data_IF_749166199089
#
_entry.id   IF_749166199089
#
_cell.length_a   1.000
_cell.length_b   1.000
_cell.length_c   1.000
_cell.angle_alpha   90.00
_cell.angle_beta   90.00
_cell.angle_gamma   90.00
#
_symmetry.space_group_name_H-M   'P 1'
#
loop_
_entity.id
_entity.type
_entity.pdbx_description
1 polymer ?
#
# COMPACT_ATOMS: atom_id res chain seq x y z
N UNK A 1 18.35 40.40 63.05
CA UNK A 1 17.84 41.09 61.58
C UNK A 1 18.70 40.81 60.57
N UNK A 2 20.02 40.72 60.53
CA UNK A 2 20.81 39.94 59.13
C UNK A 2 21.01 38.73 58.68
N UNK A 3 20.62 37.91 59.51
CA UNK A 3 20.03 36.20 59.21
C UNK A 3 19.09 35.79 58.34
N UNK A 4 18.04 36.43 59.05
CA UNK A 4 16.46 36.27 58.35
C UNK A 4 16.41 36.82 56.75
N UNK A 5 17.28 37.94 56.01
CA UNK A 5 17.32 38.85 55.01
C UNK A 5 18.21 37.91 54.32
N UNK A 6 19.34 36.97 54.94
CA UNK A 6 20.15 36.22 53.91
C UNK A 6 19.01 34.55 53.95
N UNK A 7 18.56 34.13 54.63
CA UNK A 7 17.78 33.25 54.72
C UNK A 7 16.52 33.34 53.44
N UNK A 8 15.27 34.56 53.89
CA UNK A 8 15.43 35.12 52.67
C UNK A 8 15.18 35.18 51.07
N UNK A 9 16.61 35.56 51.16
CA UNK A 9 17.76 35.12 50.00
C UNK A 9 17.69 34.12 49.76
N UNK A 10 18.36 33.95 50.26
CA UNK A 10 18.48 32.01 49.87
C UNK A 10 17.51 30.98 49.53
N UNK A 11 15.72 31.54 50.08
CA UNK A 11 15.13 31.15 49.52
C UNK A 11 14.10 31.56 48.05
N UNK A 12 14.40 32.78 48.07
CA UNK A 12 14.05 33.60 46.78
C UNK A 12 14.74 32.88 45.36
N UNK A 13 16.39 32.41 45.87
CA UNK A 13 17.25 31.77 44.96
C UNK A 13 16.87 30.25 44.30
N UNK A 14 16.52 29.85 45.25
CA UNK A 14 16.05 28.30 45.30
C UNK A 14 14.58 28.35 44.51
N UNK A 15 13.62 29.33 44.97
CA UNK A 15 12.60 29.52 43.99
C UNK A 15 12.22 29.46 42.81
N UNK A 16 13.94 30.89 42.10
CA UNK A 16 14.50 30.92 40.98
C UNK A 16 14.79 29.54 40.17
N UNK A 17 15.46 28.93 40.69
CA UNK A 17 16.28 27.92 40.56
C UNK A 17 15.06 26.41 40.00
N UNK A 18 14.41 26.73 41.15
CA UNK A 18 12.83 25.43 41.05
C UNK A 18 11.86 25.93 39.83
N UNK A 19 11.98 27.06 39.53
CA UNK A 19 10.87 27.97 38.01
C UNK A 19 11.81 27.35 37.20
N UNK A 20 13.25 28.06 36.79
CA UNK A 20 14.22 27.56 35.77
C UNK A 20 13.88 25.91 35.18
N UNK A 21 14.27 25.08 36.66
CA UNK A 21 14.69 23.81 36.28
C UNK A 21 13.07 23.17 35.81
N UNK A 22 11.58 23.47 36.24
CA UNK A 22 10.29 23.63 35.81
C UNK A 22 10.16 24.12 34.40
N UNK A 23 10.59 24.75 33.99
CA UNK A 23 10.98 25.69 32.78
C UNK A 23 11.68 24.81 31.68
N UNK A 24 12.77 24.39 32.06
CA UNK A 24 13.67 23.29 31.30
C UNK A 24 13.33 22.01 31.40
N UNK A 25 12.87 21.39 32.27
CA UNK A 25 11.69 20.50 32.10
C UNK A 25 10.89 20.32 30.87
N UNK A 26 9.35 21.76 31.33
CA UNK A 26 8.41 21.56 30.45
C UNK A 26 8.90 22.09 28.92
N UNK A 27 10.44 22.54 28.57
CA UNK A 27 10.79 22.69 27.38
C UNK A 27 11.28 21.19 26.84
N UNK A 28 12.29 20.47 27.64
CA UNK A 28 12.54 18.95 27.21
C UNK A 28 11.45 17.99 26.87
N UNK A 29 10.45 18.34 27.57
CA UNK A 29 9.00 17.64 27.91
C UNK A 29 8.16 17.81 26.36
N UNK A 30 8.22 19.28 25.67
CA UNK A 30 8.07 19.63 24.82
C UNK A 30 8.21 19.16 23.51
N UNK A 31 9.84 19.46 23.36
CA UNK A 31 11.05 18.89 22.44
C UNK A 31 10.97 17.33 22.34
N UNK A 32 10.74 16.16 22.96
CA UNK A 32 10.04 14.78 23.51
C UNK A 32 8.81 13.93 23.33
N UNK A 33 7.66 15.41 23.22
CA UNK A 33 6.52 14.93 22.89
C UNK A 33 6.23 14.61 21.52
N UNK A 34 6.26 13.55 20.93
CA UNK A 34 5.71 12.79 19.65
C UNK A 34 5.05 13.92 18.69
N UNK A 35 5.19 14.75 17.71
CA UNK A 35 3.96 15.40 17.20
C UNK A 35 2.52 14.41 16.98
N UNK A 36 1.53 15.05 17.49
CA UNK A 36 0.37 14.94 17.16
C UNK A 36 -0.04 14.59 16.15
N UNK A 37 -1.35 13.82 15.94
CA UNK A 37 -1.96 13.92 14.21
C UNK A 37 -2.23 14.90 14.33
N UNK A 38 -3.48 15.95 15.01
CA UNK A 38 -3.90 16.93 14.82
C UNK A 38 -2.79 18.16 14.23
N UNK A 39 -1.49 17.86 15.48
CA UNK A 39 -0.40 19.08 14.75
C UNK A 39 0.52 18.74 13.27
N UNK A 40 0.17 17.46 12.99
CA UNK A 40 0.98 17.19 11.93
C UNK A 40 -0.20 17.23 10.45
N UNK A 41 -1.10 17.41 11.03
CA UNK A 41 -2.07 17.21 9.78
C UNK A 41 -2.49 19.26 9.87
N UNK A 42 -2.07 19.76 10.58
CA UNK A 42 -2.25 21.27 10.43
C UNK A 42 -0.96 21.54 9.59
N UNK A 43 0.41 21.08 10.10
CA UNK A 43 1.24 21.48 9.69
C UNK A 43 1.52 21.10 7.71
N UNK A 44 0.31 20.21 7.59
CA UNK A 44 -0.14 19.59 6.15
C UNK A 44 -0.57 20.72 5.54
N UNK A 45 -1.80 21.31 6.21
CA UNK A 45 -2.31 22.54 5.71
C UNK A 45 -1.55 23.48 5.20
N UNK A 46 -0.72 23.79 6.48
CA UNK A 46 0.16 25.13 6.00
C UNK A 46 1.13 24.84 4.87
N UNK A 47 1.42 23.73 4.54
CA UNK A 47 2.60 23.58 3.22
C UNK A 47 1.53 23.21 2.03
N UNK A 48 0.58 22.94 2.04
CA UNK A 48 -0.95 22.66 1.17
C UNK A 48 -1.03 24.33 0.44
N UNK A 49 -0.68 25.42 1.59
CA UNK A 49 -1.32 27.02 1.38
C UNK A 49 -0.07 27.88 0.73
N UNK A 50 1.00 27.00 1.61
CA UNK A 50 2.30 28.04 0.59
C UNK A 50 2.50 27.48 -0.97
N UNK A 51 1.54 26.41 -1.36
CA UNK A 51 1.60 25.84 -2.73
C UNK A 51 1.15 26.65 -3.72
N UNK A 52 0.06 27.13 -2.82
CA UNK A 52 -0.71 28.05 -3.91
C UNK A 52 -0.81 29.57 -3.82
N UNK A 53 0.68 30.21 -3.06
CA UNK A 53 0.83 30.94 -3.33
C UNK A 53 0.58 31.74 -4.33
N UNK A 54 1.04 31.35 -5.83
CA UNK A 54 0.63 31.50 -6.93
C UNK A 54 -0.18 30.87 -7.64
N UNK A 55 -1.62 31.07 -6.82
CA UNK A 55 -2.89 30.87 -7.90
C UNK A 55 -4.04 32.10 -7.30
N UNK A 56 -5.02 31.99 -8.32
CA UNK A 56 -5.44 33.25 -8.02
C UNK A 56 -6.57 33.14 -6.62
N UNK A 57 -6.93 34.70 -6.39
CA UNK A 57 -7.71 34.47 -4.90
C UNK A 57 -8.67 33.80 -4.73
N UNK A 58 -9.57 33.71 -5.85
CA UNK A 58 -10.81 32.21 -5.56
C UNK A 58 -10.40 30.96 -5.68
N UNK A 59 -9.12 30.88 -5.97
CA UNK A 59 -8.56 29.38 -6.02
C UNK A 59 -7.86 28.82 -5.06
N UNK A 60 -7.11 30.12 -3.94
CA UNK A 60 -6.57 29.94 -3.27
C UNK A 60 -7.90 29.33 -1.90
N UNK A 61 -8.95 30.17 -2.35
CA UNK A 61 -10.06 30.45 -0.95
C UNK A 61 -10.65 28.96 -1.32
N UNK A 62 -11.08 28.13 -2.32
CA UNK A 62 -11.90 27.14 -2.61
C UNK A 62 -10.54 26.20 -2.32
N UNK A 63 -9.47 25.91 -2.68
CA UNK A 63 -8.41 25.13 -2.30
C UNK A 63 -8.21 24.72 -1.04
N UNK A 64 -8.16 26.19 -0.10
CA UNK A 64 -8.29 25.93 1.47
C UNK A 64 -9.68 25.49 2.53
N UNK A 65 -10.31 25.89 1.31
CA UNK A 65 -11.44 25.26 2.66
C UNK A 65 -12.42 23.86 2.15
N UNK A 66 -11.68 23.48 0.83
CA UNK A 66 -11.57 21.56 0.19
C UNK A 66 -11.02 21.49 1.18
N UNK A 67 -9.51 21.84 1.22
CA UNK A 67 -8.03 20.81 2.47
C UNK A 67 -8.74 20.88 4.00
N UNK A 68 -9.33 21.93 4.41
CA UNK A 68 -9.60 22.12 5.56
C UNK A 68 -10.70 21.18 5.89
N UNK A 69 -12.03 20.97 5.07
CA UNK A 69 -12.80 20.21 5.50
C UNK A 69 -12.61 18.53 5.40
N UNK A 70 -11.57 18.46 4.39
CA UNK A 70 -11.14 16.84 4.16
C UNK A 70 -10.23 16.61 5.75
N UNK A 71 -9.08 17.30 5.51
CA UNK A 71 -8.27 17.18 7.28
C UNK A 71 -9.13 17.54 8.73
N UNK A 72 -10.79 18.36 9.09
CA UNK A 72 -11.36 18.39 9.81
C UNK A 72 -12.25 17.05 9.79
N UNK A 73 -12.72 16.59 8.84
CA UNK A 73 -13.18 15.27 8.56
C UNK A 73 -12.06 13.71 9.44
N UNK A 74 -10.74 13.84 8.56
CA UNK A 74 -9.90 12.79 9.15
C UNK A 74 -9.90 13.29 10.46
N UNK A 75 -10.03 14.35 10.92
CA UNK A 75 -9.57 14.60 12.73
C UNK A 75 -10.81 14.05 13.44
N UNK A 76 -11.81 14.18 13.25
CA UNK A 76 -13.23 13.58 13.77
C UNK A 76 -13.18 12.23 13.77
N UNK A 77 -12.90 12.12 12.89
CA UNK A 77 -12.65 9.98 12.38
C UNK A 77 -11.50 9.23 13.48
N UNK A 78 -10.39 10.12 13.66
CA UNK A 78 -9.11 9.76 14.49
C UNK A 78 -9.52 10.11 15.78
N UNK A 79 -10.44 10.80 16.19
CA UNK A 79 -10.88 11.42 17.21
C UNK A 79 -11.64 10.37 17.61
N UNK A 80 -12.91 9.54 17.22
CA UNK A 80 -13.62 8.65 17.01
C UNK A 80 -12.95 7.05 17.96
N UNK A 81 -11.90 7.09 16.97
CA UNK A 81 -10.77 5.71 17.07
C UNK A 81 -9.88 6.05 18.19
N UNK A 82 -10.04 6.89 18.89
CA UNK A 82 -8.86 7.21 19.75
C UNK A 82 -7.23 7.45 19.48
N UNK A 83 -6.77 7.68 18.05
CA UNK A 83 -6.10 7.55 17.55
C UNK A 83 -5.10 8.77 17.78
N UNK A 84 -4.17 9.08 18.49
CA UNK A 84 -3.68 10.42 18.41
C UNK A 84 -1.98 10.78 18.33
N UNK A 85 -1.44 9.37 18.08
CA UNK A 85 0.21 9.15 17.35
C UNK A 85 0.32 8.84 16.15
N UNK A 86 1.22 8.57 15.31
CA UNK A 86 1.68 7.97 13.94
C UNK A 86 1.61 6.96 14.45
N UNK A 87 2.22 5.83 15.67
CA UNK A 87 2.14 4.80 16.13
C UNK A 87 1.18 4.07 16.28
N UNK A 88 -0.30 4.72 16.61
CA UNK A 88 -1.36 3.90 16.93
C UNK A 88 -2.06 3.87 15.78
N UNK A 89 -1.28 4.99 14.47
CA UNK A 89 -2.44 4.93 13.47
C UNK A 89 -1.64 4.08 12.73
N UNK A 90 -0.67 3.51 12.73
CA UNK A 90 0.04 2.46 12.38
C UNK A 90 -0.37 1.22 12.24
N UNK A 91 -0.21 0.68 13.59
CA UNK A 91 -0.53 0.03 14.41
C UNK A 91 -2.50 -0.75 14.00
N UNK A 92 -3.40 0.41 13.90
CA UNK A 92 -4.21 0.39 13.53
C UNK A 92 -4.93 -0.27 12.21
N UNK A 93 -4.05 0.56 11.01
CA UNK A 93 -3.90 0.27 9.69
C UNK A 93 -3.61 -1.17 9.81
N UNK A 94 -2.45 -1.69 10.19
CA UNK A 94 -1.98 -2.94 10.21
C UNK A 94 -2.91 -4.26 10.27
N UNK A 95 -3.90 -3.48 11.81
CA UNK A 95 -5.01 -4.46 12.15
C UNK A 95 -6.55 -4.49 11.32
N UNK A 96 -6.43 -3.49 10.89
CA UNK A 96 -7.64 -3.14 9.74
C UNK A 96 -7.58 -4.13 8.64
N UNK A 97 -6.11 -4.06 7.92
CA UNK A 97 -5.38 -4.52 6.71
C UNK A 97 -5.71 -6.12 6.54
N UNK A 98 -5.36 -6.45 8.03
CA UNK A 98 -5.41 -7.83 8.51
C UNK A 98 -6.70 -8.52 8.60
N UNK A 99 -7.43 -7.93 9.34
CA UNK A 99 -8.73 -8.25 9.24
C UNK A 99 -9.15 -8.07 8.02
N UNK A 100 -9.27 -7.02 6.65
CA UNK A 100 -9.76 -7.30 5.62
C UNK A 100 -8.87 -8.26 4.89
N UNK A 101 -7.66 -9.14 4.50
CA UNK A 101 -7.21 -10.03 4.69
C UNK A 101 -7.94 -11.53 4.63
N UNK A 102 -8.29 -11.62 6.28
CA UNK A 102 -8.95 -12.59 7.14
C UNK A 102 -10.24 -12.99 5.58
N UNK A 103 -10.71 -11.73 6.23
CA UNK A 103 -12.08 -11.86 6.24
C UNK A 103 -11.94 -12.62 3.85
N UNK A 104 -11.18 -11.86 3.57
CA UNK A 104 -11.29 -12.45 1.82
C UNK A 104 -10.91 -14.13 2.48
N UNK A 105 -9.79 -14.26 2.48
CA UNK A 105 -9.58 -15.58 3.27
C UNK A 105 -10.67 -16.54 3.14
N UNK A 106 -11.53 -16.36 4.29
CA UNK A 106 -12.79 -17.00 4.43
C UNK A 106 -13.94 -17.14 3.64
N UNK A 107 -14.07 -16.01 2.50
CA UNK A 107 -14.79 -15.92 1.65
C UNK A 107 -14.91 -16.59 0.59
N UNK A 108 -13.11 -16.52 -0.10
CA UNK A 108 -12.60 -16.93 -1.41
C UNK A 108 -13.39 -18.55 -1.87
N UNK A 109 -12.95 -19.50 -0.26
CA UNK A 109 -13.67 -20.74 -0.70
C UNK A 109 -14.96 -21.10 -0.71
N UNK A 110 -16.18 -19.61 -0.11
CA UNK A 110 -17.24 -19.92 -0.62
C UNK A 110 -18.09 -19.79 -1.73
N UNK A 111 -16.82 -18.53 -1.97
CA UNK A 111 -17.31 -17.88 -3.64
C UNK A 111 -16.61 -19.23 -4.56
N UNK A 112 -15.34 -20.02 -4.22
CA UNK A 112 -15.35 -20.83 -5.13
C UNK A 112 -16.29 -22.23 -5.43
N UNK A 113 -16.48 -22.74 -3.78
CA UNK A 113 -18.00 -23.36 -3.79
C UNK A 113 -19.57 -22.73 -4.47
N UNK A 114 -19.57 -21.89 -4.47
CA UNK A 114 -21.04 -21.31 -5.25
C UNK A 114 -20.16 -21.75 -6.91
N UNK A 115 -19.37 -21.48 -7.12
CA UNK A 115 -18.80 -21.69 -8.79
C UNK A 115 -19.29 -22.90 -9.03
N UNK A 116 -18.53 -23.68 -8.02
CA UNK A 116 -18.87 -25.23 -8.40
C UNK A 116 -20.17 -26.02 -8.58
N UNK A 117 -20.92 -25.30 -7.68
CA UNK A 117 -22.52 -25.41 -7.83
C UNK A 117 -23.27 -24.99 -9.13
N UNK A 118 -23.04 -23.48 -9.43
CA UNK A 118 -23.23 -23.09 -10.42
C UNK A 118 -23.18 -24.11 -11.69
N UNK A 119 -21.74 -23.99 -11.89
CA UNK A 119 -20.92 -25.65 -12.96
C UNK A 119 -22.19 -26.83 -13.09
N UNK A 120 -22.66 -27.18 -11.63
CA UNK A 120 -22.72 -28.93 -11.50
C UNK A 120 -24.24 -28.33 -11.93
N UNK A 121 -24.97 -27.29 -11.21
CA UNK A 121 -26.49 -27.25 -12.09
C UNK A 121 -26.34 -27.02 -13.49
N UNK A 122 -25.91 -26.04 -14.31
CA UNK A 122 -25.56 -26.29 -15.56
C UNK A 122 -25.30 -27.32 -15.88
N UNK A 123 -24.45 -27.95 -15.56
CA UNK A 123 -24.51 -29.73 -16.34
C UNK A 123 -25.88 -30.49 -16.56
N UNK A 124 -26.24 -30.50 -14.96
CA UNK A 124 -27.33 -30.96 -14.76
C UNK A 124 -28.39 -30.42 -15.57
N UNK A 125 -28.86 -29.09 -15.53
CA UNK A 125 -29.80 -28.64 -16.60
C UNK A 125 -29.57 -29.24 -18.51
N UNK A 126 -28.47 -29.25 -18.90
CA UNK A 126 -27.92 -29.78 -19.70
C UNK A 126 -28.34 -31.12 -20.23
N UNK A 127 -27.71 -32.22 -19.31
CA UNK A 127 -28.36 -33.19 -18.77
C UNK A 127 -29.92 -33.84 -19.21
N UNK A 128 -30.43 -32.91 -18.41
CA UNK A 128 -31.76 -33.42 -18.17
C UNK A 128 -32.33 -32.45 -19.35
N UNK A 129 -32.36 -31.55 -20.11
CA UNK A 129 -33.01 -31.23 -21.38
C UNK A 129 -32.77 -31.79 -22.49
N UNK A 130 -31.44 -32.48 -22.79
CA UNK A 130 -30.95 -33.19 -23.70
C UNK A 130 -30.90 -34.70 -23.77
N UNK A 131 -31.52 -35.43 -22.32
CA UNK A 131 -31.60 -36.55 -22.36
C UNK A 131 -32.56 -37.07 -23.42
N UNK A 132 -33.70 -37.05 -24.06
CA UNK A 132 -34.40 -37.13 -25.06
C UNK A 132 -34.32 -37.30 -26.25
N UNK A 133 -33.40 -36.46 -26.55
CA UNK A 133 -32.40 -36.08 -28.09
C UNK A 133 -31.52 -37.15 -27.78
N UNK A 134 -30.44 -37.86 -27.03
CA UNK A 134 -29.96 -38.70 -26.76
C UNK A 134 -30.61 -40.00 -26.48
N UNK A 135 -31.29 -39.71 -26.30
CA UNK A 135 -32.41 -41.57 -26.33
C UNK A 135 -33.07 -41.74 -27.67
N UNK A 136 -33.35 -41.01 -28.43
CA UNK A 136 -33.72 -40.57 -29.67
C UNK A 136 -32.35 -41.10 -30.61
N UNK A 137 -31.49 -40.41 -30.45
CA UNK A 137 -30.23 -40.78 -31.51
C UNK A 137 -29.51 -42.37 -31.27
N UNK A 138 -29.71 -42.58 -29.37
CA UNK A 138 -29.33 -44.26 -29.25
C UNK A 138 -30.35 -45.42 -30.02
N UNK A 139 -31.48 -45.09 -30.02
CA UNK A 139 -32.92 -45.59 -30.79
C UNK A 139 -32.55 -46.15 -32.63
N UNK A 140 -31.82 -45.18 -32.99
CA UNK A 140 -31.41 -45.40 -34.18
C UNK A 140 -31.06 -46.38 -34.55
N UNK A 141 -31.13 -46.98 -35.21
CA UNK A 141 -30.60 -49.06 -35.62
C UNK A 141 -29.69 -48.61 -36.72
N UNK A 142 -30.00 -47.78 -37.97
CA UNK A 142 -29.46 -47.57 -39.18
C UNK A 142 -28.04 -46.54 -39.05
N UNK A 143 -27.22 -46.88 -39.86
CA UNK A 143 -26.30 -45.72 -39.99
C UNK A 143 -25.97 -44.58 -40.39
N UNK A 144 -26.61 -44.61 -41.48
CA UNK A 144 -27.28 -43.24 -42.70
C UNK A 144 -28.15 -42.33 -41.47
N UNK A 145 -29.48 -42.69 -41.45
CA UNK A 145 -29.90 -41.88 -40.64
C UNK A 145 -30.06 -41.64 -38.98
N UNK A 146 -28.81 -42.41 -38.60
CA UNK A 146 -28.20 -41.79 -37.47
C UNK A 146 -27.37 -40.45 -37.61
N UNK A 147 -26.48 -40.66 -38.84
CA UNK A 147 -25.34 -39.83 -38.87
C UNK A 147 -26.17 -38.22 -39.28
N UNK A 148 -27.30 -38.34 -40.17
CA UNK A 148 -28.36 -37.44 -40.24
C UNK A 148 -28.65 -36.27 -38.86
N UNK A 149 -29.27 -37.62 -38.32
CA UNK A 149 -29.76 -37.01 -36.73
C UNK A 149 -28.78 -36.32 -35.90
N UNK A 150 -27.46 -37.35 -36.06
CA UNK A 150 -26.57 -36.56 -35.00
C UNK A 150 -25.55 -34.84 -35.78
N UNK A 151 -25.85 -34.82 -36.94
CA UNK A 151 -25.46 -33.46 -37.53
C UNK A 151 -26.90 -31.88 -37.18
N UNK A 152 -27.41 -33.12 -37.48
CA UNK A 152 -29.39 -31.94 -36.75
C UNK A 152 -29.12 -31.51 -35.31
N UNK A 153 -28.66 -32.32 -34.53
CA UNK A 153 -28.93 -32.28 -33.08
C UNK A 153 -27.35 -32.29 -32.60
N UNK A 154 -26.09 -32.02 -33.09
CA UNK A 154 -25.02 -31.64 -32.93
C UNK A 154 -24.64 -30.98 -31.35
N UNK A 155 -25.48 -30.03 -31.60
CA UNK A 155 -25.10 -29.06 -30.29
C UNK A 155 -25.57 -29.81 -29.12
N UNK A 156 -27.00 -30.12 -28.96
CA UNK A 156 -27.55 -31.03 -27.76
C UNK A 156 -26.98 -32.37 -27.55
N UNK A 157 -26.21 -32.89 -28.36
CA UNK A 157 -25.73 -34.24 -28.20
C UNK A 157 -24.32 -33.80 -27.61
N UNK A 158 -23.63 -33.03 -27.99
CA UNK A 158 -22.41 -32.33 -27.46
C UNK A 158 -22.75 -32.07 -25.81
N UNK A 159 -23.87 -30.99 -25.55
CA UNK A 159 -23.95 -30.72 -24.09
C UNK A 159 -24.41 -31.77 -23.49
N UNK A 160 -25.21 -32.77 -23.55
CA UNK A 160 -25.81 -33.71 -22.93
C UNK A 160 -24.20 -34.81 -22.64
N UNK A 161 -23.33 -34.92 -23.83
CA UNK A 161 -22.34 -35.71 -23.49
C UNK A 161 -20.95 -34.98 -22.45
N UNK A 162 -21.07 -33.49 -22.59
CA UNK A 162 -20.04 -32.79 -21.58
C UNK A 162 -20.68 -33.06 -20.36
N UNK A 163 -21.53 -33.05 -20.29
CA UNK A 163 -22.41 -33.03 -19.14
C UNK A 163 -22.20 -34.31 -18.36
N UNK A 164 -22.11 -35.50 -18.99
CA UNK A 164 -21.77 -36.98 -18.56
C UNK A 164 -20.71 -36.72 -18.51
N UNK A 165 -19.10 -36.37 -19.30
CA UNK A 165 -17.80 -36.07 -18.64
C UNK A 165 -17.84 -35.49 -17.75
N UNK A 166 -18.37 -34.71 -17.21
CA UNK A 166 -18.21 -34.03 -15.87
C UNK A 166 -18.61 -34.62 -14.62
N UNK A 167 -19.60 -35.23 -15.04
CA UNK A 167 -20.25 -36.06 -14.17
C UNK A 167 -19.57 -37.24 -13.44
N UNK A 168 -18.72 -38.39 -14.84
CA UNK A 168 -17.75 -38.70 -14.07
C UNK A 168 -16.58 -38.61 -13.31
N UNK A 169 -15.96 -37.29 -13.75
CA UNK A 169 -14.95 -37.05 -13.10
C UNK A 169 -15.24 -36.48 -11.85
N UNK A 170 -16.39 -35.66 -11.35
CA UNK A 170 -16.73 -34.81 -10.58
C UNK A 170 -17.87 -35.38 -9.60
N UNK A 171 -18.40 -36.86 -9.70
CA UNK A 171 -19.42 -37.37 -8.97
C UNK A 171 -19.24 -38.56 -8.84
N UNK A 172 -17.60 -39.16 -8.62
CA UNK A 172 -17.55 -40.55 -8.89
C UNK A 172 -18.54 -41.60 -7.81
N UNK A 173 -19.06 -40.98 -6.69
CA UNK A 173 -20.39 -42.01 -5.85
C UNK A 173 -21.17 -41.15 -5.00
N UNK A 174 -21.16 -39.78 -5.29
CA UNK A 174 -22.16 -39.04 -5.05
C UNK A 174 -23.20 -38.62 -5.39
N UNK A 175 -24.59 -39.07 -5.38
CA UNK A 175 -25.77 -38.42 -6.01
C UNK A 175 -26.43 -36.68 -4.98
N UNK A 176 -26.36 -35.79 -6.26
CA UNK A 176 -26.70 -34.49 -5.44
C UNK A 176 -28.33 -34.17 -5.66
N UNK A 177 -28.90 -33.71 -5.25
CA UNK A 177 -30.25 -33.08 -5.35
C UNK A 177 -30.17 -32.01 -5.62
N UNK A 178 -30.80 -31.64 -6.51
CA UNK A 178 -31.06 -30.11 -7.14
C UNK A 178 -30.94 -29.62 -5.93
N UNK A 179 -32.39 -29.61 -5.15
CA UNK A 179 -33.12 -28.57 -4.13
C UNK A 179 -31.55 -28.70 -3.36
N UNK A 180 -30.79 -29.39 -3.03
CA UNK A 180 -30.07 -29.06 -2.08
C UNK A 180 -28.56 -28.35 -1.97
N UNK A 181 -28.73 -28.10 -3.45
CA UNK A 181 -27.83 -27.76 -4.26
C UNK A 181 -28.14 -25.98 -4.25
N UNK A 182 -29.11 -25.85 -4.39
CA UNK A 182 -30.22 -24.62 -4.66
C UNK A 182 -30.02 -23.63 -3.32
N UNK A 183 -30.54 -24.51 -2.05
CA UNK A 183 -30.41 -24.28 -0.79
C UNK A 183 -29.08 -23.93 -0.12
N UNK A 184 -27.84 -24.69 -0.57
CA UNK A 184 -26.38 -24.69 0.06
C UNK A 184 -25.88 -22.92 -0.90
N UNK A 185 -26.16 -22.94 -2.34
CA UNK A 185 -26.06 -21.74 -2.94
C UNK A 185 -26.81 -20.50 -2.19
N UNK A 186 -28.14 -20.48 -2.04
CA UNK A 186 -28.76 -19.47 -1.40
C UNK A 186 -28.24 -19.22 -0.15
N UNK A 187 -27.61 -19.91 0.45
CA UNK A 187 -27.16 -20.00 2.31
C UNK A 187 -25.46 -19.24 2.15
N UNK A 188 -24.80 -19.74 0.80
CA UNK A 188 -23.45 -19.51 0.70
C UNK A 188 -23.42 -18.21 -0.21
N UNK A 189 -24.76 -17.78 -0.39
CA UNK A 189 -25.31 -16.19 -1.75
C UNK A 189 -24.93 -15.18 -0.28
N UNK A 190 -26.01 -15.33 0.95
CA UNK A 190 -26.00 -14.74 1.88
C UNK A 190 -24.91 -14.46 3.15
N UNK A 191 -24.24 -15.67 2.96
CA UNK A 191 -22.79 -15.44 3.48
C UNK A 191 -21.94 -14.68 2.73
N UNK A 192 -21.86 -14.64 2.15
CA UNK A 192 -21.03 -13.84 1.16
C UNK A 192 -21.44 -12.19 0.94
N UNK A 193 -22.95 -12.29 0.69
CA UNK A 193 -23.05 -10.90 1.12
C UNK A 193 -23.06 -10.10 2.06
N UNK A 194 -22.83 -11.05 3.37
CA UNK A 194 -22.40 -10.30 4.57
C UNK A 194 -21.13 -10.29 4.90
N UNK A 195 -20.41 -10.75 4.22
CA UNK A 195 -19.07 -10.96 4.07
C UNK A 195 -18.53 -9.27 3.29
N UNK A 196 -18.71 -9.05 2.23
CA UNK A 196 -18.96 -8.14 1.23
C UNK A 196 -19.30 -6.90 2.03
N UNK A 197 -20.62 -6.93 2.59
CA UNK A 197 -20.77 -5.46 3.66
C UNK A 197 -19.65 -4.66 4.56
N UNK A 198 -19.57 -6.23 5.27
CA UNK A 198 -18.18 -5.85 6.11
C UNK A 198 -16.54 -5.37 5.94
N UNK A 199 -16.10 -5.94 4.09
CA UNK A 199 -15.26 -5.61 3.32
C UNK A 199 -15.59 -3.81 3.33
N UNK A 200 -16.88 -3.30 2.69
CA UNK A 200 -17.01 -2.85 2.54
C UNK A 200 -17.02 -1.17 3.13
N UNK A 201 -17.20 -1.83 4.64
CA UNK A 201 -17.72 -0.94 6.10
C UNK A 201 -15.69 -0.79 5.93
N UNK A 202 -14.94 -1.59 6.45
CA UNK A 202 -13.73 -1.86 6.14
C UNK A 202 -12.31 -0.66 5.51
N UNK A 203 -13.28 -0.82 4.03
CA UNK A 203 -12.33 -0.21 3.06
C UNK A 203 -12.35 1.29 3.06
N UNK A 204 -14.00 1.64 3.54
CA UNK A 204 -13.95 3.20 4.23
C UNK A 204 -12.88 3.60 4.83
N UNK A 205 -13.09 2.70 6.18
CA UNK A 205 -11.89 3.01 7.12
C UNK A 205 -10.22 3.53 6.53
N UNK A 206 -10.33 2.29 6.11
CA UNK A 206 -8.87 2.24 5.32
C UNK A 206 -8.66 3.49 4.11
N UNK A 207 -9.45 3.66 3.56
CA UNK A 207 -9.25 4.84 2.63
C UNK A 207 -9.04 6.08 3.67
N UNK A 208 -9.58 6.42 4.49
CA UNK A 208 -9.41 7.80 5.32
C UNK A 208 -7.95 7.64 5.70
N UNK A 209 -8.33 6.10 6.63
CA UNK A 209 -6.48 6.41 7.44
C UNK A 209 -4.98 6.56 6.47
N UNK A 210 -5.20 5.75 5.17
CA UNK A 210 -4.44 5.68 3.90
C UNK A 210 -4.02 7.27 3.42
N UNK A 211 -5.17 8.35 3.39
CA UNK A 211 -5.46 9.61 3.52
C UNK A 211 -4.27 10.29 4.06
N UNK A 212 -5.24 10.10 5.75
CA UNK A 212 -4.13 10.53 6.89
C UNK A 212 -2.71 10.20 6.56
N UNK A 213 -2.14 9.16 6.38
CA UNK A 213 -0.81 8.74 6.22
C UNK A 213 -0.39 9.48 4.88
N UNK A 214 -0.54 9.34 3.69
CA UNK A 214 -0.67 10.21 3.07
C UNK A 214 -0.40 11.40 3.11
N UNK A 215 -1.01 12.33 4.04
CA UNK A 215 -0.92 13.13 3.96
C UNK A 215 0.55 13.39 5.23
N UNK A 216 0.49 12.97 6.27
CA UNK A 216 1.70 12.72 7.39
C UNK A 216 2.91 12.60 6.62
N UNK A 217 2.99 11.44 5.59
CA UNK A 217 3.71 11.29 4.68
C UNK A 217 5.12 12.72 3.88
N UNK A 218 3.76 13.51 3.62
CA UNK A 218 4.43 14.98 3.20
C UNK A 218 5.59 16.16 3.93
N UNK A 219 4.88 15.48 5.68
CA UNK A 219 5.62 16.45 6.40
C UNK A 219 6.47 16.02 7.91
N UNK A 220 6.50 14.05 7.58
CA UNK A 220 7.30 14.05 8.60
C UNK A 220 8.60 13.38 8.06
N UNK A 221 9.51 13.89 8.60
CA UNK A 221 11.12 13.78 7.79
C UNK A 221 11.27 11.71 6.98
N UNK A 222 11.91 11.69 6.23
CA UNK A 222 11.99 10.69 5.29
C UNK A 222 12.60 9.44 6.17
N UNK A 223 12.74 9.17 7.35
CA UNK A 223 13.01 8.50 8.00
C UNK A 223 11.91 7.61 8.92
N UNK A 224 10.73 8.27 9.15
CA UNK A 224 9.57 8.04 9.33
C UNK A 224 8.98 7.46 8.42
N UNK A 225 9.11 7.74 6.90
CA UNK A 225 8.23 7.11 6.33
C UNK A 225 7.74 6.22 5.91
N UNK A 226 6.75 5.59 6.00
CA UNK A 226 5.80 4.41 5.43
C UNK A 226 5.13 4.24 4.17
N UNK A 227 5.60 2.96 3.45
CA UNK A 227 4.96 3.22 2.48
C UNK A 227 4.14 2.14 2.72
N UNK A 228 2.52 3.25 1.77
CA UNK A 228 1.31 2.55 2.41
C UNK A 228 1.14 1.56 1.22
N UNK A 229 1.28 0.83 2.09
CA UNK A 229 1.14 -0.98 1.32
C UNK A 229 -0.23 -1.24 0.53
N UNK A 230 -0.60 -1.39 -0.88
CA UNK A 230 -1.90 -1.19 -1.32
C UNK A 230 -2.52 -2.43 -1.01
N UNK A 231 -3.44 -2.67 -0.69
CA UNK A 231 -4.37 -4.28 0.10
C UNK A 231 -4.13 -5.38 -1.05
N UNK A 232 -3.43 -6.31 -0.71
CA UNK A 232 -3.06 -7.44 -2.26
C UNK A 232 -1.94 -7.59 -3.35
N UNK A 233 -1.27 -6.13 -2.96
CA UNK A 233 0.78 -6.26 -3.93
C UNK A 233 1.44 -6.40 -2.72
N UNK A 234 2.32 -6.87 -2.66
CA UNK A 234 3.87 -6.94 -1.93
C UNK A 234 4.58 -6.06 -2.54
N UNK A 235 5.08 -5.49 -1.70
CA UNK A 235 5.89 -3.70 -1.73
C UNK A 235 6.54 -4.37 -3.06
N UNK A 236 6.37 -3.05 -4.30
CA UNK A 236 7.19 -3.24 -5.54
C UNK A 236 8.90 -2.83 -5.37
N UNK A 237 9.96 -2.96 -5.71
CA UNK A 237 11.26 -2.28 -4.98
C UNK A 237 11.64 -1.09 -6.31
N UNK A 238 10.95 -1.33 -6.75
CA UNK A 238 10.69 0.17 -7.39
C UNK A 238 10.01 1.65 -7.09
N UNK A 239 8.84 1.07 -5.67
CA UNK A 239 8.10 1.77 -4.85
C UNK A 239 9.04 2.08 -3.71
N UNK A 240 10.01 1.74 -3.21
CA UNK A 240 10.86 1.68 -1.96
C UNK A 240 12.10 2.84 -2.84
N UNK A 241 12.09 2.79 -4.26
CA UNK A 241 13.05 3.51 -4.58
C UNK A 241 12.52 5.31 -4.85
N UNK A 242 11.50 5.31 -4.63
CA UNK A 242 10.22 6.76 -4.80
C UNK A 242 11.27 7.74 -3.65
N UNK A 243 10.98 6.89 -2.36
CA UNK A 243 11.78 7.62 -1.36
C UNK A 243 13.47 7.80 -1.23
N UNK A 244 13.94 7.34 -1.75
CA UNK A 244 15.46 7.58 -2.52
C UNK A 244 15.78 8.43 -3.50
N UNK A 245 14.20 8.45 -4.69
CA UNK A 245 14.72 9.53 -5.61
C UNK A 245 14.19 10.71 -5.22
N UNK A 246 13.41 11.02 -4.13
CA UNK A 246 13.34 12.20 -3.87
C UNK A 246 14.20 13.00 -2.30
N UNK A 247 15.09 11.99 -2.00
CA UNK A 247 16.29 12.25 -1.35
C UNK A 247 17.15 13.14 -2.03
N UNK A 248 17.43 12.06 -3.22
CA UNK A 248 18.43 12.65 -4.22
C UNK A 248 18.17 14.29 -4.74
N UNK A 249 16.52 14.67 -4.56
CA UNK A 249 16.23 15.80 -5.51
C UNK A 249 16.44 16.77 -4.45
N UNK A 250 15.69 16.53 -3.31
CA UNK A 250 16.04 17.05 -1.72
C UNK A 250 17.29 17.94 -1.64
N UNK A 251 17.82 17.04 -1.86
CA UNK A 251 19.64 16.96 -1.33
C UNK A 251 20.10 17.68 -2.70
N UNK A 252 20.17 17.74 -3.87
CA UNK A 252 20.82 18.22 -4.80
C UNK A 252 19.77 19.62 -5.03
N UNK A 253 18.87 20.06 -4.39
CA UNK A 253 18.05 21.24 -4.53
C UNK A 253 18.79 22.25 -3.22
N UNK A 254 18.78 21.64 -1.83
CA UNK A 254 19.56 22.27 -0.88
C UNK A 254 21.23 22.31 -1.66
N UNK A 255 22.14 21.78 -2.06
CA UNK A 255 23.66 21.76 -2.75
C UNK A 255 23.04 23.12 -3.79
N UNK A 256 22.07 23.17 -4.68
CA UNK A 256 22.04 24.02 -4.95
C UNK A 256 21.59 25.66 -4.53
N UNK A 257 21.42 25.42 -3.69
CA UNK A 257 21.20 26.74 -2.65
C UNK A 257 22.09 27.23 -1.84
N UNK A 258 23.26 26.26 -1.42
CA UNK A 258 24.25 26.82 -0.77
C UNK A 258 25.20 27.52 -1.67
N UNK A 259 25.57 29.19 -1.43
CA UNK A 259 26.83 29.68 -2.53
C UNK A 259 27.52 28.77 -2.74
N UNK A 260 28.23 29.01 -3.59
CA UNK A 260 29.72 28.20 -3.86
C UNK A 260 30.90 29.50 -3.42
N UNK A 261 31.47 28.54 -2.54
CA UNK A 261 32.71 29.46 -1.90
C UNK A 261 33.61 29.21 -2.54
N UNK A 262 34.03 30.68 -3.20
CA UNK A 262 35.29 30.77 -4.51
C UNK A 262 36.39 30.15 -3.31
N UNK A 263 36.84 29.01 -3.42
CA UNK A 263 38.50 28.65 -2.77
C UNK A 263 39.64 29.90 -3.87
N UNK A 264 39.09 30.55 -3.14
CA UNK A 264 40.98 31.16 -3.47
C UNK A 264 42.22 30.34 -3.60
N UNK A 265 42.57 30.32 -4.79
CA UNK A 265 43.73 29.01 -4.79
C UNK A 265 45.10 29.72 -4.60
N UNK A 266 45.70 30.48 -3.19
CA UNK A 266 47.00 31.40 -3.46
C UNK A 266 47.60 29.75 -2.29
N UNK A 267 49.05 30.10 -2.75
CA UNK A 267 50.03 29.30 -2.34
C UNK A 267 51.18 28.59 -3.22
N UNK A 268 52.19 28.01 -3.45
CA UNK A 268 53.47 29.58 -3.63
C UNK A 268 53.98 28.49 -4.29
N UNK A 269 54.95 29.22 -5.15
CA UNK A 269 56.25 28.70 -6.27
C UNK A 269 57.21 28.43 -5.36
N UNK A 270 57.59 26.82 -5.87
CA UNK A 270 59.52 26.71 -5.77
C UNK A 270 59.39 25.94 -5.10
N UNK A 271 60.13 24.62 -5.67
CA UNK A 271 61.20 24.29 -5.63
C UNK A 271 61.81 23.44 -7.16
N UNK A 272 62.94 24.15 -7.59
CA UNK A 272 64.04 23.98 -8.56
C UNK A 272 64.37 22.25 -9.15
N UNK A 273 64.62 22.11 -9.86
CA UNK A 273 65.65 21.42 -10.42
C UNK A 273 66.09 19.98 -10.76
N UNK A 274 66.36 19.52 -11.54
CA UNK A 274 66.97 17.72 -11.77
C UNK A 274 65.56 17.25 -12.36
N UNK A 275 65.41 16.78 -14.14
CA UNK A 275 66.57 16.41 -14.67
C UNK A 275 66.19 16.88 -16.12
N UNK A 276 66.82 17.43 -16.65
CA UNK A 276 66.93 17.18 -18.20
C UNK A 276 68.17 16.80 -19.07
N UNK A 277 68.46 15.80 -19.51
CA UNK A 277 69.89 15.85 -20.97
C UNK A 277 70.82 15.43 -20.53
N UNK A 278 71.09 13.95 -20.69
CA UNK A 278 71.99 13.56 -21.68
C UNK A 278 71.95 11.55 -21.61
N UNK A 279 72.10 11.04 -22.65
CA UNK A 279 72.93 11.29 -24.20
C UNK A 279 73.63 9.32 -24.59
N UNK A 280 72.73 9.01 -25.91
CA UNK A 280 73.53 8.43 -26.12
C UNK A 280 74.02 6.70 -25.62
N UNK A 281 74.03 5.74 -25.64
CA UNK A 281 74.35 4.91 -27.87
C UNK A 281 74.00 3.44 -27.14
N UNK A 282 73.18 2.87 -27.89
CA UNK A 282 73.86 1.81 -29.13
C UNK A 282 73.38 0.51 -28.49
N UNK A 283 73.16 -0.32 -29.62
CA UNK A 283 73.34 -1.71 -29.94
C UNK A 283 71.96 -2.28 -29.14
N UNK A 284 71.31 -3.58 -29.22
CA UNK A 284 71.62 -4.30 -30.75
C UNK A 284 70.56 -5.24 -30.13
N UNK A 285 69.41 -5.93 -31.01
CA UNK A 285 68.94 -7.41 -30.97
C UNK A 285 67.97 -8.43 -30.46
N UNK A 286 67.27 -8.52 -30.85
CA UNK A 286 66.57 -10.45 -30.56
C UNK A 286 66.28 -11.08 -30.22
N UNK A 287 64.36 -11.40 -30.20
CA UNK A 287 63.56 -12.71 -30.54
C UNK A 287 63.43 -13.50 -28.80
N UNK A 288 61.87 -13.19 -28.75
CA UNK A 288 61.01 -14.13 -28.67
C UNK A 288 61.44 -15.31 -27.08
N UNK A 289 60.25 -16.04 -26.74
CA UNK A 289 60.07 -17.30 -26.39
C UNK A 289 58.93 -16.97 -25.13
N UNK A 290 57.67 -17.32 -25.41
CA UNK A 290 56.85 -18.70 -24.61
C UNK A 290 57.33 -18.53 -23.12
N UNK A 291 56.69 -18.82 -21.81
CA UNK A 291 56.21 -19.31 -21.32
C UNK A 291 54.49 -19.50 -20.86
#
# INVERSE_FOLDING_TARGET
>A
MQSIRQMVRHLKGWIADLKEKKAALLEALQESKEPTLPELLGKYLDLRREERTGWTSKGQLTGSVADFNKVMEAIRYLREKELSTVQSLDAYLDTVSGQAVSIRAEMKPKEQRMKEINTLLSHIANFEAHKPVHVEYAAIRFKKPREQFAAAHRDELDAYNAAIRYFKVHLKEKKYSIKKLNEEQTQLAGEVAGYKERLSALQEDVKILRDVRHWLNQVLPSEQYRQTAEPGKKPSIQQAVKGRTQRIREEQAEKRKQPRQRKNRIWNFNRRLLFSFSRMTGAFLIFRRIY
#
